data_IF_073631155141
#
_entry.id   IF_073631155141
#
_cell.length_a   1.000
_cell.length_b   1.000
_cell.length_c   1.000
_cell.angle_alpha   90.00
_cell.angle_beta   90.00
_cell.angle_gamma   90.00
#
_symmetry.space_group_name_H-M   'P 1'
#
loop_
_entity.id
_entity.type
_entity.pdbx_description
1 polymer ?
#
# COMPACT_ATOMS: atom_id res chain seq x y z
N UNK A 1 -24.17 -17.48 -8.39
CA UNK A 1 -24.95 -16.12 -7.34
C UNK A 1 -25.58 -14.81 -7.92
N UNK A 2 -26.20 -14.26 -7.94
CA UNK A 2 -27.08 -13.29 -8.43
C UNK A 2 -26.42 -11.69 -7.40
N UNK A 3 -25.87 -10.56 -8.10
CA UNK A 3 -25.54 -9.24 -7.24
C UNK A 3 -26.14 -8.65 -7.82
N UNK A 4 -26.89 -7.81 -7.23
CA UNK A 4 -26.99 -6.44 -7.27
C UNK A 4 -26.21 -5.00 -6.79
N UNK A 5 -25.59 -4.49 -7.50
CA UNK A 5 -24.25 -3.15 -7.16
C UNK A 5 -24.53 -1.79 -7.13
N UNK A 6 -24.13 -1.63 -6.44
CA UNK A 6 -24.27 0.23 -6.69
C UNK A 6 -22.57 0.52 -6.36
N UNK A 7 -22.41 1.65 -7.09
CA UNK A 7 -21.05 2.11 -7.35
C UNK A 7 -20.58 3.81 -7.03
N UNK A 8 -20.01 4.26 -6.03
CA UNK A 8 -19.99 5.56 -6.10
C UNK A 8 -18.01 6.03 -6.30
N UNK A 9 -17.82 7.37 -6.69
CA UNK A 9 -16.21 7.51 -6.72
C UNK A 9 -16.10 9.00 -7.16
N UNK A 10 -15.84 9.81 -6.42
CA UNK A 10 -15.62 11.05 -6.36
C UNK A 10 -14.73 12.06 -5.75
N UNK A 11 -13.92 13.15 -6.81
CA UNK A 11 -12.54 13.74 -6.31
C UNK A 11 -12.32 14.15 -4.69
N UNK A 12 -13.83 14.30 -4.39
CA UNK A 12 -14.00 14.90 -2.97
C UNK A 12 -14.12 16.91 -3.32
N UNK A 13 -14.20 17.47 -1.95
CA UNK A 13 -14.13 18.64 -1.91
C UNK A 13 -12.81 20.10 -1.81
N UNK A 14 -11.78 19.03 -1.30
CA UNK A 14 -10.49 19.38 -1.61
C UNK A 14 -9.69 19.87 -2.65
N UNK A 15 -9.75 21.57 -2.60
CA UNK A 15 -9.34 22.19 -3.96
C UNK A 15 -7.87 21.93 -4.24
N UNK A 16 -7.03 21.04 -3.29
CA UNK A 16 -5.99 20.94 -3.67
C UNK A 16 -5.35 19.59 -4.28
N UNK A 17 -6.63 18.90 -4.63
CA UNK A 17 -6.73 17.71 -5.45
C UNK A 17 -7.13 17.66 -6.61
N UNK A 18 -6.37 17.41 -7.29
CA UNK A 18 -6.69 18.16 -9.03
C UNK A 18 -7.52 16.75 -9.63
N UNK A 19 -7.28 15.73 -8.92
CA UNK A 19 -7.83 14.41 -10.01
C UNK A 19 -8.31 13.52 -8.62
N UNK A 20 -8.77 12.15 -9.20
CA UNK A 20 -9.44 11.74 -7.87
C UNK A 20 -8.53 10.64 -8.55
N UNK A 21 -7.75 9.92 -7.84
CA UNK A 21 -6.49 8.99 -8.05
C UNK A 21 -7.31 7.44 -7.23
N UNK A 22 -8.26 7.48 -7.21
CA UNK A 22 -8.80 6.06 -6.63
C UNK A 22 -9.71 5.50 -7.85
N UNK A 23 -9.67 4.22 -8.03
CA UNK A 23 -10.57 3.20 -8.73
C UNK A 23 -11.11 2.08 -8.05
N UNK A 24 -12.16 2.21 -9.12
CA UNK A 24 -13.17 0.41 -8.62
C UNK A 24 -13.16 -0.16 -10.03
N UNK A 25 -13.25 -1.18 -9.62
CA UNK A 25 -13.79 -2.67 -10.83
C UNK A 25 -15.28 -2.95 -10.45
N UNK A 26 -16.25 -3.45 -10.86
CA UNK A 26 -17.17 -3.78 -10.56
C UNK A 26 -17.56 -5.14 -11.62
N UNK A 27 -17.41 -6.31 -12.14
CA UNK A 27 -18.29 -7.18 -12.73
C UNK A 27 -18.76 -8.38 -11.90
N UNK A 28 -20.24 -8.04 -11.79
CA UNK A 28 -21.18 -8.49 -11.30
C UNK A 28 -21.00 -10.28 -11.79
N UNK A 29 -21.05 -10.04 -13.05
CA UNK A 29 -21.63 -11.21 -13.83
C UNK A 29 -20.18 -12.23 -13.77
N UNK A 30 -18.97 -11.80 -13.04
CA UNK A 30 -18.06 -12.73 -12.71
C UNK A 30 -17.42 -12.93 -11.48
N UNK A 31 -18.33 -12.12 -10.40
CA UNK A 31 -18.40 -12.01 -8.80
C UNK A 31 -17.19 -11.57 -8.75
N UNK A 32 -16.60 -10.19 -9.41
CA UNK A 32 -15.43 -9.62 -9.04
C UNK A 32 -15.79 -8.12 -8.64
N UNK A 33 -15.24 -7.81 -7.97
CA UNK A 33 -15.34 -6.43 -6.99
C UNK A 33 -14.04 -5.71 -6.03
N UNK A 34 -13.72 -4.83 -6.94
CA UNK A 34 -12.31 -4.13 -6.18
C UNK A 34 -12.27 -2.47 -6.19
N UNK A 35 -11.60 -2.07 -4.87
CA UNK A 35 -11.55 -0.76 -4.88
C UNK A 35 -9.64 -0.78 -5.09
N UNK A 36 -9.11 0.26 -5.42
CA UNK A 36 -7.48 1.22 -5.40
C UNK A 36 -7.83 2.58 -5.08
N UNK A 37 -7.08 2.53 -3.91
CA UNK A 37 -6.65 3.50 -3.72
C UNK A 37 -5.63 4.43 -4.27
N UNK A 38 -5.41 5.44 -4.90
CA UNK A 38 -3.67 5.61 -5.66
C UNK A 38 -3.13 6.61 -4.60
N UNK A 39 -1.61 6.04 -4.18
CA UNK A 39 -1.21 7.03 -3.43
C UNK A 39 0.19 7.49 -4.71
N UNK A 40 0.62 8.54 -4.23
CA UNK A 40 2.35 8.90 -5.46
C UNK A 40 1.68 10.37 -5.77
N UNK A 41 2.36 11.38 -5.59
CA UNK A 41 2.90 12.60 -6.18
C UNK A 41 2.30 12.59 -7.70
N UNK A 42 2.24 13.88 -8.26
CA UNK A 42 1.43 14.39 -9.30
C UNK A 42 0.32 13.35 -10.14
N UNK A 43 0.89 12.51 -10.78
CA UNK A 43 -0.22 11.39 -11.61
C UNK A 43 0.06 9.84 -11.37
N UNK A 44 1.17 9.57 -9.85
CA UNK A 44 1.48 8.45 -10.08
C UNK A 44 0.31 7.42 -9.24
N UNK A 45 -0.64 7.82 -8.36
CA UNK A 45 -1.24 7.06 -7.89
C UNK A 45 -2.61 6.67 -8.83
N UNK A 46 -2.82 7.73 -9.71
CA UNK A 46 -3.84 7.03 -11.13
C UNK A 46 -3.16 6.25 -11.76
N UNK A 47 -1.78 5.98 -11.87
CA UNK A 47 -1.33 5.02 -12.59
C UNK A 47 -1.54 4.05 -11.76
N UNK A 48 -0.86 3.53 -10.28
CA UNK A 48 -0.93 2.25 -9.73
C UNK A 48 -2.30 1.93 -9.86
N UNK A 49 -3.31 2.87 -9.23
CA UNK A 49 -4.88 2.32 -9.09
C UNK A 49 -5.26 1.69 -10.40
N UNK A 50 -5.10 2.30 -11.33
CA UNK A 50 -5.49 1.97 -12.78
C UNK A 50 -4.78 0.39 -12.94
N UNK A 51 -3.63 0.59 -12.79
CA UNK A 51 -2.87 -0.93 -12.96
C UNK A 51 -3.48 -1.97 -12.38
N UNK A 52 -3.47 -1.58 -11.25
CA UNK A 52 -4.22 -3.01 -10.28
C UNK A 52 -5.75 -3.19 -11.34
N UNK A 53 -6.34 -2.35 -11.51
CA UNK A 53 -7.60 -2.35 -12.00
C UNK A 53 -7.40 -3.55 -13.41
N UNK A 54 -6.35 -3.12 -14.43
CA UNK A 54 -6.24 -3.36 -15.73
C UNK A 54 -5.56 -5.03 -15.46
N UNK A 55 -5.17 -5.50 -14.17
CA UNK A 55 -4.72 -6.62 -14.21
C UNK A 55 -5.75 -7.60 -13.84
N UNK A 56 -6.49 -7.05 -12.94
CA UNK A 56 -7.67 -8.10 -12.15
C UNK A 56 -8.62 -8.21 -13.69
N UNK A 57 -8.91 -7.31 -14.31
CA UNK A 57 -9.99 -7.52 -15.39
C UNK A 57 -9.43 -8.41 -15.80
N UNK A 58 -7.76 -7.80 -16.57
CA UNK A 58 -7.41 -9.35 -17.68
C UNK A 58 -7.64 -10.52 -17.04
N UNK A 59 -7.28 -10.80 -15.52
CA UNK A 59 -7.11 -11.95 -14.83
C UNK A 59 -8.55 -12.65 -14.31
N UNK A 60 -9.71 -11.91 -14.84
CA UNK A 60 -10.44 -12.64 -14.47
C UNK A 60 -11.54 -12.45 -15.86
N UNK A 61 -11.05 -12.03 -16.97
CA UNK A 61 -11.40 -12.21 -18.70
C UNK A 61 -12.39 -13.57 -18.44
N UNK A 62 -11.64 -14.43 -17.80
CA UNK A 62 -12.05 -15.98 -18.06
C UNK A 62 -11.57 -16.70 -16.94
N UNK A 63 -13.39 -17.87 -16.45
CA UNK A 63 -13.15 -18.30 -15.44
C UNK A 63 -11.76 -18.60 -15.11
N UNK A 64 -11.47 -18.87 -13.69
CA UNK A 64 -10.54 -19.32 -13.11
C UNK A 64 -10.51 -20.60 -13.27
N UNK A 65 -9.18 -21.11 -13.95
CA UNK A 65 -8.79 -22.73 -13.62
C UNK A 65 -8.26 -22.92 -12.58
N UNK A 66 -7.76 -22.29 -11.84
CA UNK A 66 -6.82 -22.78 -10.70
C UNK A 66 -7.26 -22.50 -9.11
N UNK A 67 -8.93 -22.19 -9.38
CA UNK A 67 -9.46 -21.47 -8.27
C UNK A 67 -9.47 -20.24 -8.00
N UNK A 68 -10.60 -19.62 -7.61
CA UNK A 68 -10.38 -18.30 -7.30
C UNK A 68 -9.34 -17.61 -6.37
N UNK A 69 -8.84 -18.62 -5.11
CA UNK A 69 -7.55 -17.83 -3.85
C UNK A 69 -6.40 -17.67 -5.23
N UNK A 70 -6.17 -18.50 -5.69
CA UNK A 70 -5.00 -18.46 -6.35
C UNK A 70 -4.96 -17.80 -7.58
N UNK A 71 -6.34 -17.29 -8.23
CA UNK A 71 -6.57 -16.15 -9.09
C UNK A 71 -6.15 -14.95 -8.61
N UNK A 72 -6.46 -14.40 -7.20
CA UNK A 72 -6.70 -13.63 -6.36
C UNK A 72 -4.93 -13.02 -6.17
N UNK A 73 -4.39 -14.06 -6.01
CA UNK A 73 -3.30 -14.14 -5.28
C UNK A 73 -2.23 -13.89 -6.57
N UNK A 74 -2.48 -14.43 -7.82
CA UNK A 74 -1.46 -13.95 -8.49
C UNK A 74 -1.85 -13.14 -9.28
N UNK A 75 -3.13 -12.24 -9.31
CA UNK A 75 -3.51 -10.84 -9.70
C UNK A 75 -2.61 -9.97 -8.69
N UNK A 76 -2.60 -10.22 -7.59
CA UNK A 76 -2.04 -8.95 -6.24
C UNK A 76 -0.76 -8.73 -6.65
N UNK A 77 -0.08 -9.95 -7.10
CA UNK A 77 1.67 -10.23 -6.85
C UNK A 77 1.89 -9.68 -8.25
N UNK A 78 1.10 -9.92 -9.41
CA UNK A 78 1.74 -9.17 -10.89
C UNK A 78 1.36 -7.71 -10.39
N UNK A 79 0.20 -7.23 -9.76
CA UNK A 79 -0.12 -5.87 -9.57
C UNK A 79 0.77 -4.93 -8.61
N UNK A 80 1.77 -5.80 -7.99
CA UNK A 80 2.71 -5.45 -6.94
C UNK A 80 4.40 -5.04 -8.12
N UNK A 81 4.25 -6.18 -9.03
CA UNK A 81 5.59 -6.09 -10.08
C UNK A 81 5.48 -4.86 -11.14
N UNK A 82 4.06 -4.81 -11.37
CA UNK A 82 4.14 -4.26 -12.59
C UNK A 82 4.35 -2.44 -11.97
N UNK A 83 3.15 -2.22 -10.49
CA UNK A 83 3.30 -0.83 -10.13
C UNK A 83 5.04 -0.83 -10.15
N UNK A 84 5.78 -1.20 -8.89
CA UNK A 84 6.73 -1.32 -8.19
C UNK A 84 8.04 -1.10 -10.14
N UNK A 85 8.07 -2.36 -10.96
CA UNK A 85 8.98 -1.63 -12.31
C UNK A 85 8.63 -0.68 -12.90
N UNK A 86 7.35 -0.06 -13.12
CA UNK A 86 7.01 1.04 -13.50
C UNK A 86 7.67 2.67 -13.00
N UNK A 87 7.36 2.06 -11.73
CA UNK A 87 7.88 3.32 -10.42
C UNK A 87 9.16 3.33 -10.68
N UNK A 88 10.08 2.55 -11.33
CA UNK A 88 11.74 2.40 -11.30
C UNK A 88 11.98 2.83 -12.65
N UNK A 89 11.33 2.52 -13.45
CA UNK A 89 11.50 3.10 -15.02
C UNK A 89 11.53 4.43 -15.39
N UNK A 90 10.28 5.19 -15.27
CA UNK A 90 10.03 6.67 -14.90
C UNK A 90 9.97 7.01 -13.37
N UNK A 91 10.70 8.79 -14.16
CA UNK A 91 10.77 9.36 -13.12
C UNK A 91 9.58 10.06 -12.72
N UNK A 92 8.38 10.55 -13.29
CA UNK A 92 7.60 11.15 -13.14
C UNK A 92 6.40 9.99 -12.48
N UNK A 93 6.78 8.51 -11.97
CA UNK A 93 6.28 7.69 -11.78
C UNK A 93 6.69 7.01 -10.67
N UNK A 94 7.89 7.21 -9.74
CA UNK A 94 8.59 7.39 -8.77
C UNK A 94 7.82 7.26 -7.58
N UNK A 95 8.18 6.26 -6.64
CA UNK A 95 7.16 6.14 -5.65
C UNK A 95 5.61 6.00 -5.68
N UNK A 96 4.98 5.86 -6.75
CA UNK A 96 3.94 5.63 -7.25
C UNK A 96 3.63 3.76 -6.50
N UNK A 97 2.25 4.08 -5.83
CA UNK A 97 1.84 2.99 -4.92
C UNK A 97 0.22 2.97 -5.28
N UNK A 98 -0.42 1.47 -4.92
CA UNK A 98 -2.24 1.86 -4.51
C UNK A 98 -2.07 0.69 -3.21
N UNK A 99 -3.45 1.24 -2.55
CA UNK A 99 -4.37 0.24 -1.68
C UNK A 99 -4.68 -0.82 -2.72
N UNK A 100 -5.50 -1.75 -2.22
CA UNK A 100 -5.98 -2.57 -2.59
C UNK A 100 -7.22 -3.38 -1.85
N UNK A 101 -8.54 -3.09 -2.35
CA UNK A 101 -9.31 -4.04 -1.70
C UNK A 101 -10.12 -5.14 -2.56
N UNK A 102 -10.17 -5.99 -2.43
CA UNK A 102 -11.02 -6.89 -3.60
C UNK A 102 -11.45 -7.67 -2.68
N UNK A 103 -12.98 -8.59 -2.94
CA UNK A 103 -13.62 -9.50 -3.12
C UNK A 103 -13.92 -10.43 -4.40
N UNK A 104 -13.68 -11.41 -4.27
CA UNK A 104 -14.14 -12.31 -5.56
C UNK A 104 -14.71 -13.39 -5.00
N UNK A 105 -15.96 -13.81 -5.63
CA UNK A 105 -17.10 -14.76 -5.39
C UNK A 105 -17.45 -15.90 -6.26
N UNK A 106 -17.27 -17.22 -6.17
CA UNK A 106 -17.33 -18.34 -6.58
C UNK A 106 -18.33 -19.41 -6.30
N UNK A 107 -19.30 -19.17 -6.67
CA UNK A 107 -20.69 -19.77 -6.18
C UNK A 107 -21.07 -19.42 -4.76
N UNK A 108 -20.89 -20.43 -3.16
CA UNK A 108 -21.47 -19.70 -2.30
C UNK A 108 -19.44 -19.40 -1.38
N UNK A 109 -18.60 -19.60 -1.93
CA UNK A 109 -17.48 -18.65 -1.38
C UNK A 109 -16.70 -17.78 -1.79
N UNK A 110 -16.16 -16.32 -0.89
CA UNK A 110 -15.89 -15.49 -0.92
C UNK A 110 -13.80 -15.32 -0.97
N UNK A 111 -13.47 -14.65 -1.59
CA UNK A 111 -12.07 -14.32 -1.32
C UNK A 111 -11.71 -13.13 -1.32
N UNK A 112 -11.25 -12.62 -0.01
CA UNK A 112 -11.17 -11.36 0.17
C UNK A 112 -9.62 -11.16 -0.25
N UNK A 113 -9.15 -10.32 -1.12
CA UNK A 113 -7.76 -9.74 -0.87
C UNK A 113 -7.45 -8.26 -0.29
N UNK A 114 -6.29 -8.17 -0.04
CA UNK A 114 -6.15 -6.65 1.27
C UNK A 114 -4.91 -6.82 1.00
N UNK A 115 -4.52 -5.09 0.75
CA UNK A 115 -3.29 -4.30 0.86
C UNK A 115 -3.71 -3.06 1.30
N UNK A 116 -2.89 -2.52 2.38
CA UNK A 116 -3.29 -0.73 2.55
C UNK A 116 -3.85 -0.73 3.56
N UNK A 117 -4.82 0.63 3.43
CA UNK A 117 -6.39 0.99 4.06
C UNK A 117 -7.48 0.86 3.76
N UNK A 118 -7.57 0.79 2.42
CA UNK A 118 -9.31 0.41 1.86
C UNK A 118 -9.87 -0.86 2.70
N UNK A 119 -10.83 -0.52 2.85
CA UNK A 119 -11.43 -1.58 4.04
C UNK A 119 -12.59 -2.59 2.89
N UNK A 120 -13.07 -3.76 3.28
CA UNK A 120 -13.84 -4.50 2.69
C UNK A 120 -14.91 -4.76 4.57
N UNK A 121 -16.00 -4.44 4.03
CA UNK A 121 -17.04 -4.37 5.60
C UNK A 121 -18.47 -5.78 4.81
N UNK A 122 -18.62 -6.50 5.76
CA UNK A 122 -19.62 -7.54 5.36
C UNK A 122 -21.02 -7.06 6.68
N UNK A 123 -22.30 -6.63 5.98
CA UNK A 123 -23.26 -6.46 6.90
C UNK A 123 -23.91 -7.90 6.64
N UNK A 124 -24.62 -8.54 7.43
CA UNK A 124 -25.32 -10.06 7.39
C UNK A 124 -25.98 -10.06 8.51
N UNK A 125 -27.19 -10.02 8.84
CA UNK A 125 -28.12 -11.10 10.04
C UNK A 125 -28.37 -9.51 11.31
N UNK A 126 -28.08 -7.87 10.57
CA UNK A 126 -28.23 -6.96 11.68
C UNK A 126 -26.83 -6.86 11.70
N UNK A 127 -25.75 -7.29 11.82
CA UNK A 127 -24.29 -6.73 12.01
C UNK A 127 -23.60 -6.77 11.37
N UNK A 128 -22.70 -5.45 11.23
CA UNK A 128 -21.18 -5.52 10.52
C UNK A 128 -20.01 -5.88 10.90
N UNK A 129 -19.34 -6.38 10.16
CA UNK A 129 -17.94 -6.79 10.25
C UNK A 129 -17.29 -6.41 9.25
N UNK A 130 -16.22 -6.10 9.80
CA UNK A 130 -14.79 -5.53 9.08
C UNK A 130 -14.18 -6.97 8.70
N UNK A 131 -13.98 -7.12 7.65
CA UNK A 131 -13.44 -8.23 7.43
C UNK A 131 -12.11 -7.68 7.06
N UNK A 132 -11.09 -6.67 6.77
CA UNK A 132 -9.69 -6.00 7.02
C UNK A 132 -9.52 -5.10 7.59
N UNK A 133 -8.21 -5.77 8.26
CA UNK A 133 -7.51 -4.16 9.09
C UNK A 133 -6.49 -3.76 8.07
N UNK A 134 -6.81 -2.59 8.39
CA UNK A 134 -5.53 -1.65 8.02
C UNK A 134 -4.04 -1.71 7.92
N UNK A 135 -2.96 -1.60 6.82
CA UNK A 135 -1.81 -1.96 6.84
C UNK A 135 -1.33 -0.01 7.17
N UNK A 136 -1.20 0.52 8.43
CA UNK A 136 -1.11 1.32 8.99
C UNK A 136 -0.23 1.43 10.47
N UNK A 137 0.69 2.09 10.46
CA UNK A 137 1.64 2.36 11.55
C UNK A 137 0.59 1.97 12.89
N UNK A 138 -0.22 3.32 12.76
CA UNK A 138 -1.17 3.20 14.04
C UNK A 138 -1.86 2.05 14.04
N UNK A 139 -2.65 0.93 13.47
CA UNK A 139 -3.42 0.00 13.65
C UNK A 139 -2.11 -1.02 13.94
N UNK A 140 -0.87 -1.15 13.40
CA UNK A 140 0.29 -2.04 13.79
C UNK A 140 0.42 -1.33 15.42
N UNK A 141 0.84 -0.90 15.93
CA UNK A 141 0.80 -0.06 17.31
C UNK A 141 0.17 -0.62 17.68
N UNK A 142 -1.32 -0.38 17.87
CA UNK A 142 -2.55 -0.72 18.23
C UNK A 142 -2.40 -2.61 18.41
N UNK A 143 -2.58 -3.13 17.60
CA UNK A 143 -2.06 -4.81 17.53
C UNK A 143 -1.18 -5.20 18.51
N UNK A 144 -0.02 -4.26 18.89
CA UNK A 144 0.87 -4.42 19.79
C UNK A 144 1.09 -3.92 21.25
N UNK A 145 -0.30 -3.65 21.01
CA UNK A 145 -0.63 -2.88 22.63
C UNK A 145 0.15 -1.94 22.74
N UNK A 146 0.92 -0.99 22.40
CA UNK A 146 1.49 0.14 22.32
C UNK A 146 0.88 1.90 22.62
N UNK A 147 -0.34 1.43 21.96
CA UNK A 147 -1.35 2.26 22.19
C UNK A 147 -2.92 2.03 22.28
N UNK A 148 -3.37 2.35 22.83
CA UNK A 148 -4.68 2.46 23.05
C UNK A 148 -5.75 2.69 21.95
N UNK A 149 -7.00 2.59 21.47
CA UNK A 149 -7.78 2.63 20.79
C UNK A 149 -8.06 4.11 20.51
N UNK A 150 -8.03 4.71 21.75
CA UNK A 150 -8.54 5.90 22.24
C UNK A 150 -7.62 6.90 21.65
N UNK A 151 -6.07 6.39 21.53
CA UNK A 151 -4.91 6.89 21.11
C UNK A 151 -4.80 7.30 19.59
N UNK A 152 -5.24 5.77 19.15
CA UNK A 152 -4.83 5.36 17.58
C UNK A 152 -5.96 6.44 17.17
N UNK A 153 -7.09 6.74 17.66
CA UNK A 153 -8.00 7.92 16.74
C UNK A 153 -7.67 9.11 16.41
N UNK A 154 -6.40 9.50 17.43
CA UNK A 154 -5.91 10.74 17.31
C UNK A 154 -4.64 11.04 17.04
N UNK A 155 -4.20 9.82 16.70
CA UNK A 155 -2.53 9.78 15.82
C UNK A 155 -2.48 10.10 14.88
N UNK A 156 -1.51 11.40 14.67
CA UNK A 156 -1.43 12.11 13.82
C UNK A 156 -0.89 11.13 12.28
N UNK A 157 -0.41 9.74 12.64
CA UNK A 157 0.48 9.42 11.93
C UNK A 157 -0.75 8.21 11.58
N UNK A 158 -2.21 7.91 11.76
CA UNK A 158 -2.99 6.95 11.49
C UNK A 158 -3.45 6.65 9.60
N UNK A 159 -2.53 7.79 8.90
CA UNK A 159 -2.78 7.69 7.81
C UNK A 159 -1.29 6.87 7.16
N UNK A 160 -0.65 7.28 7.58
CA UNK A 160 0.94 6.36 7.49
C UNK A 160 1.23 4.97 6.64
N UNK A 161 0.92 4.12 6.25
CA UNK A 161 0.46 3.28 5.51
C UNK A 161 1.91 2.28 6.07
N UNK A 162 2.10 1.03 6.23
CA UNK A 162 2.90 0.11 6.18
C UNK A 162 2.97 -1.31 5.00
N UNK A 163 1.99 -0.73 4.06
CA UNK A 163 2.06 -1.70 2.94
C UNK A 163 0.87 -0.83 2.05
N UNK A 164 1.88 -1.12 0.72
CA UNK A 164 1.22 -0.64 -0.55
C UNK A 164 1.53 -1.77 -1.96
N UNK A 165 0.90 -1.42 -2.52
CA UNK A 165 1.12 -2.50 -3.82
C UNK A 165 2.23 -1.70 -4.57
N UNK A 166 3.20 -1.67 -4.92
CA UNK A 166 3.96 -0.93 -5.78
C UNK A 166 5.21 -0.27 -4.98
N UNK A 167 5.09 -0.09 -3.67
CA UNK A 167 6.14 0.63 -2.69
C UNK A 167 7.29 -0.20 -2.78
N UNK A 168 7.17 -1.74 -2.64
CA UNK A 168 8.18 -1.92 -2.41
C UNK A 168 7.67 -3.61 -3.54
N UNK A 169 9.46 -3.96 -3.66
CA UNK A 169 9.52 -5.25 -4.88
C UNK A 169 8.40 -6.19 -4.31
N UNK A 170 8.47 -6.45 -3.17
CA UNK A 170 7.34 -7.99 -2.00
C UNK A 170 6.80 -6.87 -0.99
N UNK A 171 5.78 -7.27 -1.14
CA UNK A 171 4.15 -6.71 -0.41
C UNK A 171 4.07 -8.38 0.30
N UNK A 172 3.74 -8.00 1.27
CA UNK A 172 2.62 -8.85 2.27
C UNK A 172 1.35 -8.98 1.92
N UNK A 173 0.75 -9.37 1.24
CA UNK A 173 -1.56 -9.15 1.20
C UNK A 173 -1.77 -9.90 2.42
N UNK A 174 -2.84 -9.66 2.88
CA UNK A 174 -3.70 -10.28 3.04
C UNK A 174 -5.12 -11.41 2.64
N UNK A 175 -4.93 -12.41 2.74
CA UNK A 175 -5.99 -13.23 2.27
C UNK A 175 -6.79 -14.00 3.23
N UNK A 176 -8.62 -13.71 2.58
CA UNK A 176 -9.36 -13.94 3.99
C UNK A 176 -10.43 -15.02 2.97
N UNK A 177 -10.83 -16.28 3.09
CA UNK A 177 -11.73 -17.23 2.63
C UNK A 177 -12.76 -17.26 3.04
N UNK A 178 -14.28 -16.42 2.95
CA UNK A 178 -14.92 -16.74 4.01
C UNK A 178 -16.22 -17.42 3.33
N UNK A 179 -17.26 -17.99 3.64
CA UNK A 179 -18.57 -18.59 3.46
C UNK A 179 -19.50 -17.80 3.68
N UNK A 180 -20.42 -17.40 2.10
CA UNK A 180 -21.02 -16.05 1.72
C UNK A 180 -22.74 -16.93 1.77
N UNK A 181 -23.56 -15.92 1.88
CA UNK A 181 -25.09 -16.50 2.38
C UNK A 181 -25.86 -15.42 1.56
N UNK A 182 -26.82 -15.70 0.81
CA UNK A 182 -28.00 -14.84 0.32
C UNK A 182 -28.34 -13.89 1.66
N UNK A 183 -28.32 -12.97 1.07
CA UNK A 183 -29.36 -11.27 2.15
C UNK A 183 -27.84 -10.76 2.33
N UNK A 184 -26.81 -11.44 2.26
CA UNK A 184 -25.81 -10.16 2.90
C UNK A 184 -25.47 -8.72 2.14
N UNK A 185 -24.70 -8.29 2.52
CA UNK A 185 -24.44 -7.14 1.27
C UNK A 185 -22.94 -6.60 1.87
N UNK A 186 -22.45 -6.60 1.11
CA UNK A 186 -20.29 -5.99 1.95
C UNK A 186 -20.74 -4.77 0.86
N UNK A 187 -19.78 -3.68 1.48
CA UNK A 187 -19.27 -2.54 1.20
C UNK A 187 -17.30 -2.90 0.96
N UNK A 188 -16.97 -2.68 0.03
CA UNK A 188 -15.33 -1.82 -0.59
C UNK A 188 -15.35 -0.70 -0.87
N UNK A 189 -15.08 -0.01 0.26
CA UNK A 189 -14.29 1.29 -0.27
C UNK A 189 -13.08 2.01 0.52
N UNK A 190 -12.34 3.35 -0.47
CA UNK A 190 -11.05 3.74 -0.05
C UNK A 190 -11.40 4.22 1.55
N UNK A 191 -10.26 4.65 2.00
CA UNK A 191 -10.40 5.99 3.23
C UNK A 191 -11.16 7.08 3.55
N UNK A 192 -10.91 7.73 2.62
CA UNK A 192 -12.37 8.69 1.81
C UNK A 192 -13.59 8.71 2.65
N UNK A 193 -14.15 7.52 2.43
CA UNK A 193 -15.38 6.78 3.15
C UNK A 193 -15.05 6.71 4.45
N UNK A 194 -14.27 6.35 5.33
CA UNK A 194 -14.06 5.58 6.78
C UNK A 194 -13.51 7.07 7.09
N UNK A 195 -13.05 8.03 6.70
CA UNK A 195 -12.31 8.80 7.24
C UNK A 195 -13.86 9.61 8.08
N UNK A 196 -14.56 10.03 6.57
CA UNK A 196 -16.18 10.66 7.39
C UNK A 196 -16.98 9.63 8.31
N UNK A 197 -17.55 8.65 7.89
CA UNK A 197 -18.71 7.91 8.25
C UNK A 197 -17.27 6.60 9.30
N UNK A 198 -18.19 6.54 10.33
CA UNK A 198 -17.68 5.65 11.34
C UNK A 198 -18.73 4.01 11.54
N UNK A 199 -17.78 3.20 11.74
CA UNK A 199 -18.42 1.85 11.35
C UNK A 199 -19.89 1.89 12.20
N UNK A 200 -19.97 2.65 13.22
CA UNK A 200 -21.60 2.52 13.19
C UNK A 200 -22.79 2.98 12.51
N UNK A 201 -22.31 4.04 11.86
CA UNK A 201 -23.22 4.87 11.12
C UNK A 201 -23.54 4.13 10.00
N UNK A 202 -21.84 3.44 9.09
CA UNK A 202 -22.23 2.32 8.51
C UNK A 202 -23.17 0.85 8.76
N UNK A 203 -23.05 0.84 9.77
CA UNK A 203 -24.03 -0.44 10.08
C UNK A 203 -25.47 0.05 10.20
N UNK A 204 -25.78 1.22 10.13
CA UNK A 204 -27.03 1.78 10.26
C UNK A 204 -27.18 1.91 8.78
N UNK A 205 -26.89 2.97 8.11
CA UNK A 205 -26.56 2.69 6.52
C UNK A 205 -27.00 1.19 5.63
N UNK A 206 -26.11 0.49 5.86
CA UNK A 206 -26.02 -0.84 5.14
C UNK A 206 -27.09 -1.70 5.47
N UNK A 207 -27.86 -1.28 6.69
CA UNK A 207 -28.77 -2.36 7.41
C UNK A 207 -30.12 -2.21 6.52
N UNK A 208 -30.00 -0.52 6.02
CA UNK A 208 -31.36 -0.38 5.39
C UNK A 208 -31.94 -0.76 4.23
N UNK A 209 -33.02 -1.08 4.12
CA UNK A 209 -33.31 -2.07 2.94
C UNK A 209 -33.94 -1.42 1.33
N UNK A 210 -33.08 -0.46 0.95
CA UNK A 210 -32.67 0.35 -0.22
C UNK A 210 -31.29 -0.16 -1.00
N UNK A 211 -32.08 0.00 -2.28
CA UNK A 211 -30.57 -0.63 -3.69
C UNK A 211 -29.70 -0.02 -3.53
N UNK A 212 -28.20 -0.46 -3.51
CA UNK A 212 -27.10 -0.51 -3.46
C UNK A 212 -26.73 0.93 -4.13
N UNK A 213 -27.38 1.10 -4.95
CA UNK A 213 -27.17 2.57 -5.73
C UNK A 213 -27.59 4.11 -4.97
N UNK A 214 -28.56 3.61 -4.61
CA UNK A 214 -29.19 5.07 -3.43
C UNK A 214 -28.22 4.94 -1.90
N UNK A 215 -27.78 3.96 -1.82
CA UNK A 215 -27.07 4.02 -0.65
C UNK A 215 -25.39 4.50 -0.89
N UNK A 216 -25.04 4.07 -2.25
CA UNK A 216 -24.19 5.02 -2.84
C UNK A 216 -23.73 6.71 -2.58
N UNK A 217 -24.85 7.03 -3.27
CA UNK A 217 -25.23 8.47 -3.52
C UNK A 217 -25.10 9.27 -1.51
N UNK A 218 -25.80 8.31 -0.81
CA UNK A 218 -25.95 8.72 0.34
C UNK A 218 -24.90 8.66 1.66
N UNK A 219 -23.89 7.57 1.07
CA UNK A 219 -22.68 7.81 1.35
C UNK A 219 -22.13 9.11 0.83
N UNK A 220 -21.64 9.19 -0.69
CA UNK A 220 -21.25 10.72 -0.64
C UNK A 220 -21.85 11.87 -0.32
N UNK A 221 -23.43 11.54 0.28
CA UNK A 221 -23.86 13.12 0.55
C UNK A 221 -23.07 12.72 2.31
N UNK A 222 -23.14 11.75 3.12
CA UNK A 222 -22.37 11.79 4.16
C UNK A 222 -20.93 12.64 4.58
N UNK A 223 -20.27 11.77 3.88
CA UNK A 223 -18.58 12.60 2.97
C UNK A 223 -18.68 13.94 2.80
N UNK A 224 -19.59 14.48 2.19
CA UNK A 224 -20.05 15.78 1.59
C UNK A 224 -20.16 16.35 3.06
N UNK A 225 -21.13 16.48 3.68
CA UNK A 225 -21.18 16.87 5.14
C UNK A 225 -20.44 17.24 6.22
N UNK A 226 -19.11 15.64 6.05
CA UNK A 226 -18.17 15.70 6.63
C UNK A 226 -16.96 17.04 6.31
N UNK A 227 -16.75 17.18 4.96
CA UNK A 227 -15.83 17.89 4.52
C UNK A 227 -15.15 17.53 2.97
N UNK A 228 -15.47 16.14 3.39
CA UNK A 228 -14.66 15.23 1.86
C UNK A 228 -13.37 15.14 1.35
N UNK A 229 -12.73 15.60 1.72
CA UNK A 229 -11.02 16.47 2.32
C UNK A 229 -10.70 14.96 1.01
N UNK A 230 -10.73 14.02 1.18
CA UNK A 230 -10.15 13.34 0.16
C UNK A 230 -10.67 12.55 -1.27
N UNK A 231 -10.22 11.86 -2.06
CA UNK A 231 -11.43 10.99 -3.01
C UNK A 231 -12.09 9.93 -2.31
N UNK A 232 -13.21 9.77 -2.79
CA UNK A 232 -14.48 9.19 -2.56
C UNK A 232 -14.26 7.76 -3.34
N UNK A 233 -14.33 6.63 -2.94
CA UNK A 233 -14.72 5.28 -3.74
C UNK A 233 -15.54 4.02 -2.50
N UNK A 234 -16.41 4.00 -3.20
CA UNK A 234 -17.10 3.05 -2.89
C UNK A 234 -18.14 2.19 -3.49
N UNK A 235 -17.96 0.43 -3.54
CA UNK A 235 -19.09 -0.33 -4.00
C UNK A 235 -20.01 -0.81 -3.34
N UNK A 236 -20.93 -1.37 -3.17
CA UNK A 236 -21.94 -1.51 -2.18
C UNK A 236 -22.60 -2.62 -3.36
N UNK A 237 -22.30 -4.33 -2.46
CA UNK A 237 -22.83 -5.19 -3.32
C UNK A 237 -23.94 -6.37 -2.68
N UNK A 238 -24.90 -6.42 -3.13
CA UNK A 238 -26.17 -7.68 -2.32
C UNK A 238 -25.77 -8.30 -2.96
N UNK A 239 -26.06 -9.85 -2.38
CA UNK A 239 -25.79 -11.31 -2.75
C UNK A 239 -27.37 -11.61 -2.69
N UNK A 240 -27.64 -12.28 -3.94
CA UNK A 240 -29.05 -13.01 -3.77
C UNK A 240 -30.18 -11.91 -4.42
N UNK A 241 -31.43 -11.98 -4.53
CA UNK A 241 -32.25 -11.50 -4.85
C UNK A 241 -32.93 -10.93 -3.47
N UNK A 242 -32.90 -9.39 -2.90
CA UNK A 242 -32.95 -8.93 -2.07
C UNK A 242 -34.78 -7.45 -2.18
N UNK A 243 -35.45 -7.35 -1.67
CA UNK A 243 -36.89 -6.37 -1.60
C UNK A 243 -36.20 -5.15 -1.16
N UNK A 244 -36.22 -4.22 -2.19
CA UNK A 244 -36.18 -2.75 -1.78
C UNK A 244 -37.31 -1.92 -1.50
N UNK A 245 -37.55 -1.52 -0.30
CA UNK A 245 -38.20 0.03 -0.63
C UNK A 245 -38.41 0.58 -1.12
N UNK A 246 -39.61 1.04 -1.86
CA UNK A 246 -39.56 2.38 -2.98
C UNK A 246 -38.92 3.83 -2.08
N UNK A 247 -38.60 4.75 -2.48
CA UNK A 247 -38.31 5.58 -1.95
C UNK A 247 -39.15 6.25 -2.61
N UNK A 248 -40.11 7.01 -2.17
CA UNK A 248 -40.84 8.16 -2.11
C UNK A 248 -40.10 8.96 -2.35
N UNK A 249 -39.71 9.57 -3.26
CA UNK A 249 -38.91 10.92 -3.91
C UNK A 249 -40.19 11.66 -3.64
N UNK A 250 -39.93 12.56 -2.57
CA UNK A 250 -41.15 14.00 -2.16
C UNK A 250 -40.30 14.61 -2.58
N UNK A 251 -40.53 14.75 -3.94
CA UNK A 251 -40.11 16.48 -4.93
C UNK A 251 -41.02 17.33 -3.95
N UNK A 252 -40.26 17.94 -3.30
CA UNK A 252 -40.63 19.33 -2.63
C UNK A 252 -40.82 20.13 -4.00
N UNK A 253 -40.90 20.76 -4.94
CA UNK A 253 -41.18 21.38 -5.78
C UNK A 253 -42.08 22.61 -5.23
N UNK A 254 -40.77 23.55 -4.63
CA UNK A 254 -41.25 24.42 -3.74
C UNK A 254 -40.11 25.67 -4.82
N UNK A 255 -41.26 25.74 -6.08
CA UNK A 255 -41.37 26.63 -7.21
C UNK A 255 -42.67 27.36 -7.46
N UNK A 256 -42.47 28.89 -7.51
CA UNK A 256 -43.93 29.75 -7.18
C UNK A 256 -44.30 29.04 -8.59
N UNK A 257 -45.73 29.35 -8.70
CA UNK A 257 -46.04 29.10 -10.36
C UNK A 257 -45.42 30.20 -11.48
N UNK A 258 -44.45 30.22 -12.26
CA UNK A 258 -44.41 31.33 -13.05
C UNK A 258 -45.19 31.57 -14.26
N UNK A 259 -45.97 32.51 -14.59
CA UNK A 259 -46.99 32.87 -15.09
C UNK A 259 -46.39 33.09 -16.37
N UNK A 260 -47.13 31.87 -17.44
CA UNK A 260 -47.24 32.32 -18.73
C UNK A 260 -47.36 33.71 -19.16
N UNK A 261 -46.27 34.12 -20.11
CA UNK A 261 -46.60 35.85 -21.08
C UNK A 261 -44.93 36.17 -21.48
N UNK A 262 -45.75 35.51 -22.71
CA UNK A 262 -44.78 36.35 -24.05
C UNK A 262 -43.63 35.65 -24.62
N UNK A 263 -43.70 34.97 -25.86
CA UNK A 263 -42.62 34.74 -26.67
C UNK A 263 -41.78 35.35 -27.01
N UNK A 264 -40.50 35.17 -27.00
CA UNK A 264 -39.26 35.64 -27.72
C UNK A 264 -38.39 35.71 -28.20
N UNK A 265 -38.65 35.27 -29.84
CA UNK A 265 -37.76 35.04 -30.16
C UNK A 265 -36.13 35.27 -30.25
N UNK A 266 -35.37 34.64 -30.10
CA UNK A 266 -34.15 34.95 -30.34
C UNK A 266 -33.41 34.60 -31.49
N UNK A 267 -33.20 35.45 -32.74
CA UNK A 267 -32.20 35.45 -33.39
C UNK A 267 -30.99 34.91 -33.43
N UNK A 268 -30.56 33.80 -33.89
CA UNK A 268 -29.09 33.78 -34.04
C UNK A 268 -28.27 34.13 -34.69
N UNK A 269 -27.02 35.10 -34.32
CA UNK A 269 -26.10 35.27 -34.80
C UNK A 269 -24.42 34.72 -34.69
N UNK A 270 -23.81 34.56 -35.61
CA UNK A 270 -22.94 33.42 -35.68
C UNK A 270 -21.69 34.34 -35.45
N UNK A 271 -20.34 34.46 -34.71
CA UNK A 271 -18.95 35.28 -34.06
C UNK A 271 -18.47 35.62 -35.28
N UNK A 272 -18.63 36.76 -35.38
CA UNK A 272 -16.84 37.34 -36.65
C UNK A 272 -15.94 37.50 -35.62
N UNK A 273 -14.64 37.40 -36.14
CA UNK A 273 -13.26 37.14 -36.32
C UNK A 273 -13.27 38.62 -36.04
N UNK A 274 -11.48 38.88 -35.07
CA UNK A 274 -11.55 40.49 -35.02
C UNK A 274 -10.53 40.90 -36.02
N UNK A 275 -10.42 42.50 -35.24
CA UNK A 275 -9.72 43.63 -35.76
C UNK A 275 -8.60 44.07 -34.69
N UNK A 276 -7.27 43.81 -35.66
CA UNK A 276 -6.41 44.51 -34.82
C UNK A 276 -6.39 46.10 -34.46
N UNK A 277 -5.61 47.06 -33.59
CA UNK A 277 -4.83 47.82 -33.60
C UNK A 277 -4.34 47.91 -32.26
N UNK A 278 -2.98 48.67 -31.85
CA UNK A 278 -2.45 49.15 -30.65
C UNK A 278 -2.85 50.44 -30.72
N UNK A 279 -2.27 51.28 -29.79
CA UNK A 279 -0.71 51.62 -29.20
C UNK A 279 -0.90 52.24 -27.69
N UNK A 280 0.03 51.67 -27.11
CA UNK A 280 1.28 52.13 -26.01
C UNK A 280 0.25 53.55 -25.10
N UNK A 281 0.53 53.17 -23.63
CA UNK A 281 1.48 54.21 -22.99
C UNK A 281 1.32 54.25 -21.57
N UNK A 282 2.89 54.59 -21.21
CA UNK A 282 3.96 53.76 -20.45
C UNK A 282 3.08 55.26 -19.07
N UNK A 283 3.81 54.37 -18.20
CA UNK A 283 3.53 54.81 -16.38
C UNK A 283 4.62 54.32 -15.75
N UNK A 284 5.47 54.81 -15.00
CA UNK A 284 6.49 55.45 -14.12
C UNK A 284 6.20 54.14 -13.02
N UNK A 285 7.99 54.04 -13.02
CA UNK A 285 7.99 53.19 -11.59
C UNK A 285 7.76 53.76 -9.90
N UNK A 286 7.62 53.00 -9.20
CA UNK A 286 8.10 53.76 -7.49
C UNK A 286 9.13 53.71 -6.84
N UNK A 287 9.57 54.54 -6.23
CA UNK A 287 10.77 54.95 -5.77
C UNK A 287 11.40 53.62 -4.39
N UNK A 288 12.47 53.75 -4.47
CA UNK A 288 13.31 53.29 -3.20
C UNK A 288 13.00 53.45 -2.03
N UNK A 289 12.96 53.04 -1.25
CA UNK A 289 13.02 53.40 0.50
C UNK A 289 14.28 52.58 0.89
N UNK A 290 14.70 52.98 1.83
CA UNK A 290 16.19 52.75 2.43
C UNK A 290 16.23 51.66 3.22
N UNK A 291 17.48 51.10 3.64
CA UNK A 291 18.21 50.54 5.06
C UNK A 291 17.38 50.51 6.08
N UNK A 292 17.11 48.83 6.43
CA UNK A 292 16.80 49.00 7.85
C UNK A 292 18.11 47.67 8.19
N UNK A 293 19.19 47.89 8.84
CA UNK A 293 20.16 47.10 9.50
C UNK A 293 19.26 45.95 10.40
N UNK A 294 19.26 44.68 10.04
CA UNK A 294 19.00 43.75 11.69
C UNK A 294 20.25 42.32 11.60
N UNK A 295 21.45 43.22 12.10
CA UNK A 295 22.74 41.82 12.20
C UNK A 295 22.35 41.71 13.49
N UNK A 296 21.69 40.29 13.98
CA UNK A 296 21.09 40.01 15.02
C UNK A 296 20.70 38.32 14.93
N UNK A 297 20.29 37.43 13.98
CA UNK A 297 20.02 36.84 14.07
C UNK A 297 20.54 35.03 13.51
N UNK A 298 22.02 35.74 12.95
CA UNK A 298 22.18 34.65 11.64
C UNK A 298 23.57 34.11 12.75
N UNK A 299 23.77 34.38 13.86
CA UNK A 299 25.06 34.08 14.37
C UNK A 299 24.81 33.01 15.75
N UNK A 300 23.48 32.98 16.20
CA UNK A 300 22.83 31.90 17.49
C UNK A 300 22.76 30.78 16.72
N UNK A 301 21.67 31.06 14.75
CA UNK A 301 21.61 29.58 14.92
C UNK A 301 23.22 28.95 14.47
N UNK A 302 24.15 29.57 13.51
CA UNK A 302 25.56 28.86 13.32
C UNK A 302 26.06 28.07 14.29
N UNK A 303 26.46 29.21 15.68
CA UNK A 303 26.69 28.43 16.63
C UNK A 303 25.44 27.30 17.62
N UNK A 304 24.48 26.96 17.38
CA UNK A 304 23.84 26.01 17.58
C UNK A 304 24.27 24.99 16.74
N UNK A 305 24.42 24.73 15.46
CA UNK A 305 24.59 23.73 14.50
C UNK A 305 26.58 23.39 14.74
N UNK A 306 27.13 24.36 14.93
CA UNK A 306 28.76 24.09 15.28
C UNK A 306 28.32 23.56 16.75
N UNK A 307 28.23 23.85 17.69
CA UNK A 307 27.78 22.87 18.43
C UNK A 307 27.27 21.27 19.20
N UNK A 308 26.44 21.39 18.10
CA UNK A 308 25.53 20.13 17.47
C UNK A 308 26.48 18.71 16.68
N UNK A 309 27.50 19.85 16.30
CA UNK A 309 28.69 18.76 15.40
C UNK A 309 29.58 18.60 16.01
N UNK A 310 30.10 19.51 16.89
CA UNK A 310 31.27 18.93 17.74
C UNK A 310 30.87 17.89 19.10
N UNK A 311 29.50 17.65 19.26
CA UNK A 311 29.38 16.67 20.33
C UNK A 311 29.06 15.81 19.41
N UNK A 312 28.67 15.77 18.22
CA UNK A 312 28.36 14.44 16.96
C UNK A 312 30.20 13.48 17.21
N UNK A 313 31.09 15.11 17.00
CA UNK A 313 32.28 14.43 16.67
C UNK A 313 33.05 13.44 18.13
N UNK A 314 32.81 14.58 19.18
CA UNK A 314 32.65 14.30 20.33
C UNK A 314 32.11 12.57 20.80
N UNK A 315 30.81 12.30 20.09
CA UNK A 315 30.83 11.35 20.45
C UNK A 315 30.84 9.98 19.84
N UNK A 316 31.65 10.37 18.45
CA UNK A 316 32.01 9.23 17.83
C UNK A 316 33.68 9.10 18.17
N UNK A 317 34.25 9.76 19.33
CA UNK A 317 35.93 10.43 19.72
C UNK A 317 35.81 8.93 20.55
N UNK A 318 34.75 9.25 21.67
CA UNK A 318 34.21 8.49 22.57
C UNK A 318 34.29 6.78 22.66
N UNK A 319 32.97 6.66 21.51
CA UNK A 319 32.80 5.44 20.77
C UNK A 319 34.23 4.31 20.60
N UNK A 320 35.10 5.26 19.48
CA UNK A 320 36.19 4.31 19.11
C UNK A 320 37.34 4.36 20.24
N UNK A 321 37.10 5.10 21.13
CA UNK A 321 37.92 5.10 22.43
C UNK A 321 37.92 4.30 23.31
N UNK A 322 36.28 3.70 23.55
CA UNK A 322 35.97 2.74 24.55
C UNK A 322 35.93 1.50 23.95
N UNK A 323 35.90 1.23 22.73
CA UNK A 323 35.86 0.36 21.92
C UNK A 323 38.04 -0.50 21.91
N UNK A 324 38.82 0.45 21.47
CA UNK A 324 40.05 0.29 22.23
C UNK A 324 40.47 -0.12 23.77
N UNK A 325 39.66 0.61 24.67
CA UNK A 325 39.80 0.28 26.05
C UNK A 325 39.14 -0.76 26.38
N UNK A 326 37.90 -1.32 25.94
CA UNK A 326 37.81 -2.84 25.85
C UNK A 326 38.26 -3.69 25.17
N UNK A 327 38.82 -3.27 24.30
CA UNK A 327 39.49 -4.42 23.80
C UNK A 327 41.07 -4.81 24.58
N UNK A 328 41.55 -3.62 25.17
CA UNK A 328 42.73 -4.00 25.75
C UNK A 328 42.03 -4.36 27.44
N UNK A 329 41.24 -4.38 27.44
CA UNK A 329 40.63 -4.42 29.19
C UNK A 329 40.19 -6.17 29.12
N UNK A 330 39.58 -6.66 28.19
CA UNK A 330 39.26 -8.06 28.14
C UNK A 330 39.93 -8.99 27.47
N UNK A 331 41.48 -8.57 26.76
CA UNK A 331 42.40 -9.35 26.39
C UNK A 331 41.81 -10.53 25.39
N UNK A 332 40.91 -9.99 24.60
CA UNK A 332 39.89 -11.12 23.97
C UNK A 332 40.75 -10.41 22.36
N UNK A 333 42.17 -10.95 22.04
CA UNK A 333 42.48 -11.56 20.94
C UNK A 333 42.86 -12.80 20.79
N UNK A 334 41.76 -12.88 19.13
CA UNK A 334 41.65 -14.27 18.91
C UNK A 334 40.90 -15.42 19.69
N UNK A 335 39.77 -15.42 19.28
CA UNK A 335 38.81 -16.73 19.06
C UNK A 335 39.64 -17.77 17.73
N UNK A 336 40.36 -18.31 17.20
CA UNK A 336 41.02 -18.87 16.06
C UNK A 336 39.97 -20.00 16.74
N UNK A 337 38.37 -19.71 16.20
CA UNK A 337 37.68 -21.25 15.89
C UNK A 337 38.24 -21.81 14.56
N UNK A 338 38.57 -23.17 14.76
CA UNK A 338 39.03 -24.19 13.96
C UNK A 338 38.00 -24.06 12.59
N UNK A 339 37.73 -23.88 11.53
CA UNK A 339 37.22 -23.79 10.46
C UNK A 339 37.18 -25.04 9.75
N UNK A 340 36.07 -25.84 9.87
CA UNK A 340 35.57 -26.72 9.14
C UNK A 340 35.78 -26.63 7.77
N UNK A 341 36.80 -27.28 7.23
CA UNK A 341 36.68 -27.07 5.90
C UNK A 341 35.86 -27.79 4.78
N UNK A 342 34.81 -27.50 5.15
CA UNK A 342 33.45 -27.76 4.20
C UNK A 342 33.27 -27.23 2.85
N UNK A 343 33.63 -27.28 1.92
CA UNK A 343 33.14 -26.54 0.66
C UNK A 343 32.43 -25.42 0.47
N UNK A 344 32.79 -24.20 0.22
CA UNK A 344 32.97 -22.96 -0.03
C UNK A 344 32.24 -23.05 -1.79
N UNK A 345 31.02 -22.80 -1.92
CA UNK A 345 30.81 -22.11 -3.40
C UNK A 345 32.13 -21.15 -3.68
N UNK A 346 32.25 -21.06 -4.88
CA UNK A 346 33.37 -20.15 -5.64
C UNK A 346 32.78 -18.51 -5.43
N UNK A 347 32.20 -17.98 -4.34
CA UNK A 347 31.87 -16.81 -3.95
C UNK A 347 33.03 -15.92 -3.34
N UNK A 348 34.31 -16.53 -3.20
CA UNK A 348 35.13 -15.81 -2.47
C UNK A 348 35.75 -14.55 -3.02
N UNK A 349 35.47 -13.96 -4.21
CA UNK A 349 36.01 -13.03 -5.07
C UNK A 349 35.26 -11.62 -4.95
N UNK A 350 33.82 -11.63 -4.02
CA UNK A 350 33.12 -10.47 -4.45
C UNK A 350 33.02 -9.74 -2.62
N UNK A 351 33.57 -8.67 -2.92
CA UNK A 351 33.71 -7.61 -2.20
C UNK A 351 32.67 -6.86 -1.42
N UNK A 352 31.69 -6.85 -2.65
CA UNK A 352 29.90 -5.79 -1.99
C UNK A 352 29.53 -7.15 -1.11
N UNK A 353 29.70 -8.70 -1.95
CA UNK A 353 28.77 -9.75 -0.89
C UNK A 353 29.43 -9.90 -0.18
N UNK A 354 30.83 -9.97 0.23
CA UNK A 354 31.44 -9.90 1.63
C UNK A 354 31.36 -8.72 2.48
N UNK A 355 31.13 -7.81 2.23
CA UNK A 355 30.37 -6.78 2.91
C UNK A 355 29.27 -6.86 3.84
N UNK A 356 28.20 -7.46 2.58
CA UNK A 356 26.99 -7.63 3.29
C UNK A 356 26.78 -8.75 4.34
N UNK A 357 27.97 -9.97 4.22
CA UNK A 357 27.83 -10.78 5.14
C UNK A 357 28.91 -10.90 6.09
N UNK A 358 29.56 -9.20 6.45
CA UNK A 358 29.96 -8.95 7.44
C UNK A 358 29.50 -8.03 8.55
N UNK A 359 28.30 -7.54 7.85
CA UNK A 359 26.92 -6.90 8.33
C UNK A 359 25.78 -7.91 9.02
N UNK A 360 25.63 -8.98 8.17
CA UNK A 360 25.12 -10.32 8.95
C UNK A 360 25.73 -10.78 9.94
N UNK A 361 26.91 -10.73 9.97
CA UNK A 361 27.62 -11.50 11.36
C UNK A 361 27.74 -10.73 12.53
N UNK A 362 28.12 -9.33 12.54
CA UNK A 362 27.59 -8.07 13.16
C UNK A 362 26.13 -8.07 13.78
N UNK A 363 25.07 -8.75 13.23
CA UNK A 363 23.50 -8.97 13.72
C UNK A 363 23.02 -7.50 13.36
N UNK A 364 23.90 -7.02 12.03
CA UNK A 364 23.10 -5.74 11.64
C UNK A 364 21.94 -6.11 10.34
N UNK A 365 21.22 -6.84 10.53
CA UNK A 365 20.60 -7.71 9.57
C UNK A 365 19.64 -6.72 8.77
N UNK A 366 18.94 -5.55 9.02
CA UNK A 366 18.68 -4.54 8.23
C UNK A 366 19.60 -3.97 7.47
N UNK A 367 20.63 -3.71 7.75
CA UNK A 367 21.84 -2.86 6.69
C UNK A 367 22.28 -4.10 5.71
N UNK A 368 22.19 -4.95 6.23
CA UNK A 368 22.81 -6.55 5.52
C UNK A 368 21.56 -6.67 4.15
N UNK A 369 20.80 -6.60 4.77
CA UNK A 369 19.23 -6.94 3.72
C UNK A 369 19.00 -5.77 2.70
N UNK A 370 19.20 -4.27 2.88
CA UNK A 370 19.38 -3.64 2.12
C UNK A 370 21.07 -3.74 0.67
N UNK A 371 21.76 -4.34 1.32
CA UNK A 371 22.72 -4.36 0.32
C UNK A 371 22.61 -5.61 -0.42
N UNK A 372 21.94 -6.85 0.32
CA UNK A 372 21.92 -7.86 -0.54
C UNK A 372 20.38 -7.77 -1.54
N UNK A 373 19.76 -7.14 -1.32
CA UNK A 373 18.64 -6.50 -2.38
C UNK A 373 19.05 -6.00 -2.96
N UNK A 374 20.13 -5.04 -2.99
CA UNK A 374 20.93 -4.47 -4.54
C UNK A 374 21.88 -5.12 -5.39
N UNK A 375 22.30 -6.16 -4.73
CA UNK A 375 22.81 -6.99 -5.49
C UNK A 375 22.25 -8.10 -6.31
N UNK A 376 21.04 -8.34 -5.71
CA UNK A 376 20.07 -9.24 -5.73
C UNK A 376 19.58 -8.43 -7.13
N UNK A 377 19.12 -7.25 -7.16
CA UNK A 377 18.43 -6.49 -8.39
C UNK A 377 19.97 -6.17 -8.96
N UNK A 378 21.18 -5.77 -9.08
CA UNK A 378 22.14 -6.17 -10.43
C UNK A 378 21.94 -7.58 -10.95
N UNK A 379 22.41 -8.33 -10.33
CA UNK A 379 22.41 -9.86 -10.80
C UNK A 379 21.33 -11.21 -10.05
N UNK A 380 20.01 -10.91 -11.00
CA UNK A 380 18.88 -11.47 -10.37
C UNK A 380 19.26 -13.28 -10.13
N UNK A 381 20.37 -13.40 -11.29
CA UNK A 381 20.49 -15.15 -11.11
C UNK A 381 21.47 -15.40 -10.36
N UNK A 382 21.83 -14.77 -9.60
CA UNK A 382 23.29 -15.40 -8.18
C UNK A 382 22.56 -16.06 -7.17
N UNK A 383 22.71 -17.36 -7.20
CA UNK A 383 22.60 -18.01 -6.42
C UNK A 383 22.83 -17.68 -4.85
N UNK A 384 23.90 -17.29 -4.91
CA UNK A 384 24.74 -16.88 -3.77
C UNK A 384 24.33 -15.54 -2.95
N UNK A 385 23.74 -14.63 -3.75
CA UNK A 385 23.04 -13.00 -3.35
C UNK A 385 21.47 -13.98 -2.87
N UNK A 386 20.76 -14.67 -3.10
CA UNK A 386 19.71 -14.73 -2.81
C UNK A 386 19.49 -15.45 -1.97
N UNK A 387 21.11 -16.96 -1.41
CA UNK A 387 20.95 -17.45 -0.54
C UNK A 387 21.54 -16.63 0.84
N UNK A 388 22.22 -15.62 0.58
CA UNK A 388 22.69 -14.50 1.61
C UNK A 388 21.47 -13.74 2.37
N UNK A 389 20.38 -13.36 1.23
CA UNK A 389 19.30 -12.55 1.34
C UNK A 389 18.21 -13.17 2.14
N UNK A 390 17.90 -14.42 2.18
CA UNK A 390 16.90 -15.37 2.44
C UNK A 390 17.61 -16.02 3.97
N UNK A 391 18.38 -16.20 4.00
CA UNK A 391 19.47 -16.27 5.64
C UNK A 391 19.01 -14.81 6.01
N UNK A 392 19.03 -13.38 5.72
CA UNK A 392 19.09 -12.36 6.69
C UNK A 392 17.36 -11.85 6.44
N UNK A 393 16.25 -12.53 6.11
CA UNK A 393 14.97 -12.21 5.81
C UNK A 393 14.59 -13.62 6.97
N UNK A 394 15.37 -14.78 6.89
CA UNK A 394 15.20 -14.99 8.20
C UNK A 394 15.80 -15.22 9.63
N UNK A 395 16.80 -14.19 9.80
CA UNK A 395 17.16 -13.60 10.98
C UNK A 395 16.16 -12.20 11.63
N UNK A 396 15.39 -11.44 10.33
CA UNK A 396 15.08 -10.56 10.36
C UNK A 396 13.05 -10.83 10.85
N UNK A 397 12.97 -12.62 10.91
CA UNK A 397 11.59 -13.48 11.23
C UNK A 397 11.24 -12.90 10.18
N UNK A 398 11.01 -12.50 8.35
CA UNK A 398 10.32 -12.52 7.54
C UNK A 398 10.24 -14.00 6.71
N UNK A 399 9.84 -14.72 7.59
CA UNK A 399 9.82 -16.05 7.16
C UNK A 399 9.33 -16.58 5.48
N UNK A 400 8.70 -15.99 5.30
CA UNK A 400 8.01 -15.92 3.77
C UNK A 400 9.09 -15.30 2.68
N UNK A 401 9.60 -14.27 3.32
CA UNK A 401 10.69 -13.66 1.96
C UNK A 401 11.66 -15.09 2.27
N UNK A 402 11.97 -15.21 3.23
CA UNK A 402 13.15 -16.23 3.61
C UNK A 402 13.37 -17.01 2.72
N UNK A 403 12.19 -18.24 2.79
CA UNK A 403 11.52 -19.31 2.11
C UNK A 403 11.62 -18.89 0.54
N UNK A 404 10.95 -17.81 0.37
CA UNK A 404 11.51 -17.46 -1.51
C UNK A 404 12.47 -17.34 -1.95
N UNK A 405 13.36 -16.55 -1.29
CA UNK A 405 14.55 -16.18 -1.85
C UNK A 405 15.86 -17.65 -1.33
N UNK A 406 15.30 -18.42 -0.12
CA UNK A 406 16.23 -19.85 -0.45
C UNK A 406 15.38 -20.43 -1.44
N UNK A 407 14.27 -20.66 -1.78
CA UNK A 407 13.55 -21.47 -2.97
C UNK A 407 14.73 -21.48 -4.22
N UNK A 408 14.80 -19.71 -4.27
CA UNK A 408 15.03 -19.47 -5.92
C UNK A 408 16.45 -19.48 -6.11
N UNK A 409 17.37 -19.83 -4.50
CA UNK A 409 18.58 -20.19 -4.39
C UNK A 409 18.72 -21.28 -5.22
N UNK A 410 17.94 -22.36 -4.43
CA UNK A 410 18.05 -23.85 -4.55
C UNK A 410 17.55 -24.30 -6.29
N UNK A 411 16.89 -23.15 -6.68
CA UNK A 411 16.88 -23.44 -8.59
C UNK A 411 17.95 -23.14 -9.32
N UNK A 412 18.55 -21.76 -8.40
CA UNK A 412 19.60 -21.49 -9.67
C UNK A 412 20.64 -22.28 -9.43
N UNK A 413 21.06 -23.05 -8.13
CA UNK A 413 22.17 -23.82 -7.43
C UNK A 413 21.41 -24.88 -6.94
N UNK A 414 21.04 -26.20 -7.10
CA UNK A 414 20.44 -26.94 -6.41
C UNK A 414 21.84 -28.14 -6.08
N UNK A 415 23.06 -27.90 -5.94
CA UNK A 415 23.84 -28.23 -5.03
C UNK A 415 24.17 -28.10 -3.93
N UNK A 416 24.11 -26.49 -3.75
CA UNK A 416 24.09 -25.53 -2.65
C UNK A 416 23.23 -26.21 -1.05
N UNK A 417 23.98 -26.64 -0.31
CA UNK A 417 23.58 -28.26 0.41
C UNK A 417 22.58 -27.05 1.52
N UNK A 418 23.43 -26.30 2.12
CA UNK A 418 23.34 -25.26 3.26
C UNK A 418 21.86 -24.87 2.66
N UNK A 419 21.24 -24.50 1.43
CA UNK A 419 19.87 -23.80 1.17
C UNK A 419 18.61 -24.53 2.08
N UNK A 420 19.17 -26.27 1.56
CA UNK A 420 17.62 -26.97 1.88
C UNK A 420 17.43 -26.96 3.49
N UNK A 421 18.52 -26.69 4.40
CA UNK A 421 18.67 -26.60 5.90
C UNK A 421 17.80 -25.38 6.34
N UNK A 422 18.07 -24.44 4.97
CA UNK A 422 18.03 -23.15 6.11
C UNK A 422 16.37 -22.88 5.65
N UNK A 423 15.41 -23.67 4.35
CA UNK A 423 14.33 -23.57 3.96
C UNK A 423 13.79 -24.32 5.24
N UNK A 424 14.26 -26.02 5.57
CA UNK A 424 13.46 -26.02 6.42
C UNK A 424 13.43 -25.41 7.71
N UNK A 425 14.22 -24.85 8.25
CA UNK A 425 14.28 -23.86 9.61
C UNK A 425 12.63 -23.05 9.29
N UNK A 426 13.00 -22.34 7.92
CA UNK A 426 11.84 -21.62 7.70
C UNK A 426 10.46 -21.56 7.31
N UNK A 427 10.45 -23.27 6.96
CA UNK A 427 9.28 -23.86 6.77
C UNK A 427 8.75 -24.04 8.08
N UNK A 428 9.64 -24.75 9.15
CA UNK A 428 9.29 -25.24 10.36
C UNK A 428 8.62 -23.84 11.33
N UNK A 429 9.43 -22.70 11.21
CA UNK A 429 9.42 -21.56 12.00
C UNK A 429 7.37 -20.98 10.97
N UNK A 430 7.27 -21.03 10.28
CA UNK A 430 5.33 -21.10 9.78
C UNK A 430 4.66 -22.20 10.19
N UNK A 431 5.36 -23.12 10.82
CA UNK A 431 4.81 -24.38 10.78
C UNK A 431 4.16 -25.60 9.63
N UNK A 432 4.69 -25.41 8.64
CA UNK A 432 4.64 -26.42 7.49
C UNK A 432 5.38 -27.08 7.33
N UNK A 433 5.09 -27.96 8.21
CA UNK A 433 5.77 -29.71 8.58
C UNK A 433 6.24 -30.29 7.16
N UNK A 434 4.97 -29.94 6.41
CA UNK A 434 5.39 -30.84 4.86
C UNK A 434 6.55 -30.69 4.04
N UNK A 435 6.74 -29.35 3.80
CA UNK A 435 7.94 -28.71 3.12
C UNK A 435 9.00 -28.42 3.88
N UNK A 436 9.05 -28.75 5.49
CA UNK A 436 10.13 -28.91 5.78
C UNK A 436 10.81 -30.37 5.97
N UNK A 437 9.96 -31.66 5.71
CA UNK A 437 10.50 -32.79 5.71
C UNK A 437 11.13 -32.81 4.62
N UNK A 438 10.08 -32.85 3.06
CA UNK A 438 10.55 -32.46 2.12
C UNK A 438 12.05 -31.31 1.73
N UNK A 439 12.18 -30.41 2.78
CA UNK A 439 13.48 -29.41 2.48
C UNK A 439 14.49 -30.60 3.31
N UNK A 440 14.32 -31.33 3.94
CA UNK A 440 15.22 -32.23 4.93
C UNK A 440 15.72 -33.51 4.60
N UNK A 441 14.55 -33.99 3.22
CA UNK A 441 15.11 -34.98 2.48
C UNK A 441 16.19 -34.74 1.40
N UNK A 442 16.04 -33.48 1.13
CA UNK A 442 17.25 -32.76 -0.19
C UNK A 442 18.40 -32.22 0.32
N UNK A 443 18.63 -32.21 1.79
CA UNK A 443 19.62 -32.25 2.23
C UNK A 443 20.93 -33.46 2.03
N UNK A 444 22.25 -32.95 1.18
CA UNK A 444 22.91 -34.37 1.03
C UNK A 444 23.29 -34.94 2.54
N UNK A 445 23.65 -36.54 2.39
CA UNK A 445 24.25 -37.40 3.97
C UNK A 445 25.40 -37.18 3.54
N UNK A 446 25.84 -36.76 4.44
CA UNK A 446 27.46 -35.94 4.80
C UNK A 446 28.45 -37.45 4.60
#
# INVERSE_FOLDING_TARGET
MKFTVGTVTDRGLNPKRTANEDRLLALPERGLFLVADGVGGRRGGQVASQTAVDIFEATFAEPATDGVLDAVRGAVIECNRRIFDASLSKAELQGMATTLAVLAVNGSQGVIGHVGDSRVYRHEGGTLFRETEDHSEVNEALRAGVITAAMAAHDPRRNVLTRALGAELDVEPDFKTIQLREGARFLLCSDGITRHIKDEELQELLGVDQHPAALCERLKEMCYAGGAEDNLTGIIVDLGARQYRAVEVVAQSSAPPVQTGTRIEVAFRAPTEPAETGPAATAEAPKKVANGRSTGRFGREFKRILIGLVVVLAGFAVGRYYEQVYIWLTGNSGVSGRADPGVVPSDQSDPELAAARVLFEEKRFEKAREQLIELVRRNPENAGYRFWLGRTDYELKSYSDAIRNLNEAARLDARMPDVYRHLARAYEAIGDRRNMEESLRRVPAR
#
